data_IF_043435297089
#
_entry.id   IF_043435297089
#
_cell.length_a   1.000
_cell.length_b   1.000
_cell.length_c   1.000
_cell.angle_alpha   90.00
_cell.angle_beta   90.00
_cell.angle_gamma   90.00
#
_symmetry.space_group_name_H-M   'P 1'
#
loop_
_entity.id
_entity.type
_entity.pdbx_description
1 polymer ?
#
# COMPACT_ATOMS: atom_id res chain seq x y z
N UNK A 1 29.41 -8.50 5.21
CA UNK A 1 28.77 -9.85 5.83
C UNK A 1 30.20 -9.94 6.97
N UNK A 2 29.66 -10.58 7.70
CA UNK A 2 30.61 -10.99 8.90
C UNK A 2 30.36 -12.54 9.03
N UNK A 3 30.54 -13.51 8.48
CA UNK A 3 29.93 -14.98 8.37
C UNK A 3 30.85 -15.88 10.02
N UNK A 4 31.62 -15.39 10.38
CA UNK A 4 32.11 -15.83 11.32
C UNK A 4 31.32 -15.53 12.85
N UNK A 5 30.95 -14.62 12.53
CA UNK A 5 30.21 -13.98 14.00
C UNK A 5 28.59 -14.36 13.84
N UNK A 6 27.94 -14.38 12.51
CA UNK A 6 26.37 -14.69 12.19
C UNK A 6 26.63 -16.50 12.17
N UNK A 7 27.60 -17.03 11.99
CA UNK A 7 27.90 -18.08 12.38
C UNK A 7 27.84 -18.47 13.94
N UNK A 8 28.08 -17.92 14.57
CA UNK A 8 27.59 -18.00 16.28
C UNK A 8 26.67 -17.29 17.11
N UNK A 9 26.48 -16.56 16.33
CA UNK A 9 25.02 -15.29 16.59
C UNK A 9 23.76 -15.88 16.07
N UNK A 10 23.74 -16.49 15.27
CA UNK A 10 22.51 -16.98 14.18
C UNK A 10 21.38 -17.80 15.10
N UNK A 11 21.94 -18.86 16.33
CA UNK A 11 21.07 -19.47 17.07
C UNK A 11 19.97 -17.87 17.46
N UNK A 12 20.72 -17.28 18.21
CA UNK A 12 19.55 -16.30 19.07
C UNK A 12 18.55 -15.45 17.65
N UNK A 13 18.82 -15.40 16.85
CA UNK A 13 17.55 -15.52 15.14
C UNK A 13 16.77 -16.11 15.32
N UNK A 14 17.17 -17.51 15.19
CA UNK A 14 16.27 -18.71 15.10
C UNK A 14 15.37 -18.90 16.57
N UNK A 15 15.99 -18.88 18.05
CA UNK A 15 15.17 -19.02 18.93
C UNK A 15 14.30 -17.68 19.24
N UNK A 16 14.69 -16.59 18.59
CA UNK A 16 13.58 -15.33 18.68
C UNK A 16 12.49 -15.29 17.47
N UNK A 17 12.93 -16.45 16.08
CA UNK A 17 11.84 -16.18 15.20
C UNK A 17 10.80 -17.51 16.27
N UNK A 18 11.11 -18.39 16.76
CA UNK A 18 10.50 -19.61 17.34
C UNK A 18 9.61 -18.92 18.41
N UNK A 19 10.06 -18.10 19.36
CA UNK A 19 9.32 -17.93 20.80
C UNK A 19 8.52 -16.50 20.02
N UNK A 20 8.68 -16.06 19.04
CA UNK A 20 7.56 -14.70 18.77
C UNK A 20 6.49 -15.77 17.31
N UNK A 21 6.80 -17.17 17.54
CA UNK A 21 5.73 -17.47 16.74
C UNK A 21 5.50 -17.65 15.03
N UNK A 22 7.04 -17.67 14.88
CA UNK A 22 7.00 -16.76 13.21
C UNK A 22 6.34 -18.28 12.32
N UNK A 23 5.97 -18.34 11.24
CA UNK A 23 5.46 -19.21 10.12
C UNK A 23 6.72 -20.15 10.08
N UNK A 24 6.28 -21.85 10.19
CA UNK A 24 7.25 -22.86 9.95
C UNK A 24 8.34 -22.56 8.79
N UNK A 25 7.38 -21.86 7.60
CA UNK A 25 7.82 -22.08 6.53
C UNK A 25 9.02 -20.77 6.14
N UNK A 26 8.30 -20.09 6.99
CA UNK A 26 9.15 -18.69 7.44
C UNK A 26 10.41 -18.88 7.78
N UNK A 27 10.71 -19.73 9.19
CA UNK A 27 11.98 -20.19 9.86
C UNK A 27 12.47 -21.37 8.82
N UNK A 28 12.06 -21.94 8.22
CA UNK A 28 12.59 -23.32 7.19
C UNK A 28 13.36 -22.17 5.94
N UNK A 29 13.03 -20.98 5.68
CA UNK A 29 13.69 -20.47 4.37
C UNK A 29 14.79 -19.53 5.41
N UNK A 30 14.61 -19.04 6.60
CA UNK A 30 15.79 -18.39 7.29
C UNK A 30 16.39 -19.48 7.10
N UNK A 31 16.30 -20.58 7.83
CA UNK A 31 17.90 -21.34 8.28
C UNK A 31 18.63 -22.30 6.65
N UNK A 32 17.72 -22.33 5.35
CA UNK A 32 18.13 -22.15 4.10
C UNK A 32 19.08 -21.12 3.77
N UNK A 33 19.25 -20.04 3.88
CA UNK A 33 20.07 -18.78 3.59
C UNK A 33 21.15 -19.31 4.57
N UNK A 34 20.89 -19.44 6.06
CA UNK A 34 21.92 -19.34 6.70
C UNK A 34 23.12 -20.75 6.52
N UNK A 35 22.33 -22.04 5.96
CA UNK A 35 22.77 -23.02 5.53
C UNK A 35 23.47 -22.69 4.10
N UNK A 36 23.32 -21.95 3.24
CA UNK A 36 23.85 -21.57 1.93
C UNK A 36 24.74 -20.59 2.17
N UNK A 37 24.68 -19.65 3.08
CA UNK A 37 25.99 -18.60 3.68
C UNK A 37 27.25 -19.55 4.50
N UNK A 38 26.90 -20.24 4.94
CA UNK A 38 27.68 -21.75 5.72
C UNK A 38 28.33 -22.33 4.97
N UNK A 39 28.13 -22.78 3.78
CA UNK A 39 28.38 -23.47 2.85
C UNK A 39 30.12 -23.34 2.09
N UNK A 40 30.46 -24.20 2.43
CA UNK A 40 32.81 -23.99 2.31
C UNK A 40 32.74 -24.04 0.90
N UNK A 41 31.87 -25.54 0.53
CA UNK A 41 31.99 -25.62 -0.85
C UNK A 41 31.74 -24.59 -1.59
N UNK A 42 31.14 -24.08 -1.60
CA UNK A 42 30.30 -22.72 -2.57
C UNK A 42 30.15 -21.34 -1.89
N UNK A 43 31.48 -20.77 -1.78
CA UNK A 43 31.64 -19.89 -0.57
C UNK A 43 31.04 -18.53 -1.14
N UNK A 44 30.00 -17.39 -0.42
CA UNK A 44 29.26 -16.64 -0.56
C UNK A 44 30.06 -15.42 -0.03
N UNK A 45 30.96 -14.37 -1.58
CA UNK A 45 31.01 -13.21 -0.70
C UNK A 45 30.02 -11.91 -0.16
N UNK A 46 28.98 -11.72 -0.67
CA UNK A 46 28.09 -11.12 -0.36
C UNK A 46 27.29 -11.54 -0.34
N UNK A 47 26.01 -10.78 0.48
CA UNK A 47 24.74 -10.64 0.31
C UNK A 47 23.79 -10.36 -0.87
N UNK A 48 24.81 -9.91 -1.76
CA UNK A 48 24.69 -9.64 -3.06
C UNK A 48 24.81 -10.44 -4.18
N UNK A 49 26.32 -11.58 -3.93
CA UNK A 49 26.38 -12.32 -4.29
C UNK A 49 25.39 -13.48 -4.32
N UNK A 50 24.89 -13.77 -2.78
CA UNK A 50 23.82 -14.80 -2.80
C UNK A 50 22.68 -14.72 -3.70
N UNK A 51 22.28 -12.94 -3.67
CA UNK A 51 20.73 -12.57 -4.40
C UNK A 51 20.94 -12.66 -5.84
N UNK A 52 22.13 -12.20 -6.70
CA UNK A 52 22.25 -12.59 -8.06
C UNK A 52 22.27 -14.02 -8.25
N UNK A 53 22.97 -15.25 -7.34
CA UNK A 53 22.81 -16.73 -7.58
C UNK A 53 21.73 -16.89 -7.87
N UNK A 54 20.54 -16.37 -6.54
CA UNK A 54 19.33 -16.60 -6.87
C UNK A 54 18.51 -16.39 -8.17
N UNK A 55 18.59 -15.00 -8.82
CA UNK A 55 17.90 -14.49 -9.35
C UNK A 55 18.41 -15.33 -10.86
N UNK A 56 19.61 -15.84 -10.75
CA UNK A 56 20.43 -16.12 -12.25
C UNK A 56 19.75 -17.86 -12.00
N UNK A 57 19.36 -17.96 -11.29
CA UNK A 57 19.31 -19.54 -11.24
C UNK A 57 17.99 -19.84 -12.27
N UNK A 58 16.93 -18.69 -12.42
CA UNK A 58 15.42 -18.56 -13.18
C UNK A 58 14.67 -19.74 -12.58
N UNK A 59 14.80 -20.17 -11.70
CA UNK A 59 13.92 -21.18 -11.29
C UNK A 59 12.64 -20.58 -10.45
N UNK A 60 12.69 -19.10 -10.19
CA UNK A 60 11.86 -18.48 -9.73
C UNK A 60 10.78 -17.46 -9.89
N UNK A 61 9.53 -17.48 -9.66
CA UNK A 61 8.53 -16.33 -10.20
C UNK A 61 8.90 -15.00 -9.51
N UNK A 62 8.63 -14.14 -10.04
CA UNK A 62 8.72 -12.84 -9.36
C UNK A 62 8.00 -12.59 -7.84
N UNK A 63 7.02 -13.19 -7.82
CA UNK A 63 6.50 -13.02 -6.21
C UNK A 63 7.11 -14.11 -5.22
N UNK A 64 7.67 -15.00 -5.88
CA UNK A 64 8.50 -16.02 -4.70
C UNK A 64 9.79 -15.15 -4.89
N UNK A 65 10.77 -14.89 -5.87
CA UNK A 65 11.77 -13.69 -5.65
C UNK A 65 11.36 -12.55 -4.64
N UNK A 66 10.50 -12.02 -4.60
CA UNK A 66 10.28 -11.20 -3.56
C UNK A 66 9.86 -11.48 -2.23
N UNK A 67 9.32 -12.52 -2.04
CA UNK A 67 9.67 -13.53 -0.51
C UNK A 67 10.56 -13.91 -0.17
N UNK A 68 11.84 -14.39 -1.27
CA UNK A 68 13.09 -14.78 -0.98
C UNK A 68 14.20 -13.66 -0.39
N UNK A 69 13.71 -12.05 -1.09
CA UNK A 69 14.45 -11.13 -0.75
C UNK A 69 14.13 -10.90 0.61
N UNK A 70 13.13 -11.16 0.67
CA UNK A 70 12.57 -10.44 2.31
C UNK A 70 12.90 -11.22 3.10
N UNK A 71 13.17 -12.68 3.12
CA UNK A 71 13.66 -13.88 4.12
C UNK A 71 15.43 -13.15 3.85
N UNK A 72 15.85 -13.18 3.24
CA UNK A 72 17.13 -12.68 3.09
C UNK A 72 17.54 -11.43 3.45
N UNK A 73 16.58 -10.24 3.38
CA UNK A 73 16.84 -9.12 4.32
C UNK A 73 17.08 -9.24 5.67
N UNK A 74 16.01 -10.46 5.77
CA UNK A 74 16.11 -10.39 7.85
C UNK A 74 17.55 -11.26 8.11
N UNK A 75 17.69 -12.19 7.34
CA UNK A 75 19.52 -12.55 7.90
C UNK A 75 20.35 -11.24 7.74
N UNK A 76 20.10 -11.00 7.09
CA UNK A 76 21.17 -9.23 6.79
C UNK A 76 20.75 -8.24 7.56
N UNK A 77 19.81 -8.07 8.01
CA UNK A 77 19.16 -6.95 8.96
C UNK A 77 19.90 -7.32 10.50
N UNK A 78 19.86 -8.89 10.81
CA UNK A 78 20.62 -9.11 12.23
C UNK A 78 22.01 -9.37 12.04
N UNK A 79 22.44 -9.91 11.12
CA UNK A 79 24.21 -9.36 10.97
C UNK A 79 25.23 -8.48 10.72
N UNK A 80 23.67 -7.41 10.06
CA UNK A 80 24.53 -6.38 9.81
C UNK A 80 24.37 -5.16 10.91
N UNK A 81 23.15 -5.20 11.67
CA UNK A 81 22.60 -4.19 12.78
C UNK A 81 21.90 -4.79 13.75
N UNK A 82 22.09 -6.28 14.11
CA UNK A 82 21.43 -7.00 15.42
C UNK A 82 20.20 -6.86 15.28
N UNK A 83 19.05 -6.29 14.44
CA UNK A 83 17.78 -6.39 13.93
C UNK A 83 17.43 -7.70 14.30
N UNK A 84 16.57 -8.09 15.11
CA UNK A 84 15.11 -9.19 15.53
C UNK A 84 14.14 -8.53 14.46
N UNK A 85 13.81 -9.32 13.72
CA UNK A 85 12.19 -9.10 13.27
C UNK A 85 11.55 -8.91 13.93
N UNK A 86 10.78 -7.86 14.35
CA UNK A 86 9.37 -7.81 14.68
C UNK A 86 8.01 -7.17 13.66
N UNK A 87 8.48 -8.04 12.85
CA UNK A 87 7.48 -7.51 11.40
C UNK A 87 7.89 -6.29 10.54
N UNK A 88 8.29 -5.86 11.06
CA UNK A 88 8.74 -4.36 9.77
C UNK A 88 9.94 -4.42 9.33
N UNK A 89 10.28 -4.24 8.72
CA UNK A 89 11.37 -4.07 7.50
C UNK A 89 12.58 -3.40 8.38
N UNK A 90 13.72 -3.63 8.75
CA UNK A 90 14.76 -3.26 9.33
C UNK A 90 15.15 -1.85 7.92
N UNK A 91 14.69 -0.90 9.56
CA UNK A 91 14.86 0.59 8.90
C UNK A 91 16.17 1.15 7.98
N UNK A 92 17.73 0.63 8.42
CA UNK A 92 18.60 0.49 8.09
C UNK A 92 18.81 -0.06 6.96
N UNK A 93 18.05 -1.12 6.52
CA UNK A 93 18.64 -1.43 5.38
C UNK A 93 17.23 -1.14 3.94
N UNK A 94 16.72 0.02 4.31
CA UNK A 94 15.70 0.27 3.56
C UNK A 94 16.32 1.71 3.25
N UNK A 95 16.61 2.44 4.39
CA UNK A 95 17.92 3.88 4.04
C UNK A 95 18.83 3.59 3.16
N UNK A 96 19.08 2.35 2.49
CA UNK A 96 20.63 1.86 2.10
C UNK A 96 20.42 2.62 0.45
N UNK A 97 19.50 2.35 -0.01
CA UNK A 97 19.54 2.41 -1.74
C UNK A 97 19.80 3.91 -2.60
N UNK A 98 19.46 4.61 -1.93
CA UNK A 98 20.06 6.37 -2.65
C UNK A 98 20.97 7.02 -2.58
N UNK A 99 20.37 7.34 -1.27
CA UNK A 99 21.10 8.20 -0.28
C UNK A 99 22.78 7.51 0.59
N UNK A 100 22.89 6.55 0.10
CA UNK A 100 24.22 5.99 0.08
C UNK A 100 25.27 6.34 -0.89
N UNK A 101 24.23 6.04 -2.62
CA UNK A 101 25.26 6.55 -3.33
C UNK A 101 25.32 7.80 -3.73
N UNK A 102 24.86 9.09 -3.24
CA UNK A 102 24.77 10.34 -2.97
C UNK A 102 26.24 10.62 -2.57
N UNK A 103 27.08 11.63 -3.68
CA UNK A 103 28.60 12.43 -3.27
C UNK A 103 28.10 12.91 -1.74
N UNK A 104 29.74 13.45 -1.12
CA UNK A 104 29.14 13.85 -0.04
C UNK A 104 28.31 15.54 0.00
N UNK A 105 28.32 16.45 -1.19
CA UNK A 105 27.80 17.57 -1.11
C UNK A 105 25.62 17.55 -1.13
N UNK A 106 25.52 16.35 -1.98
CA UNK A 106 23.98 15.72 -1.69
C UNK A 106 24.06 15.41 -0.56
N UNK A 107 24.85 14.32 0.34
CA UNK A 107 24.30 13.95 1.54
C UNK A 107 24.27 15.24 2.73
N UNK A 108 25.36 15.89 2.79
CA UNK A 108 24.62 17.16 3.45
C UNK A 108 23.96 17.74 3.25
N UNK A 109 22.84 17.98 2.24
CA UNK A 109 21.64 18.33 1.92
C UNK A 109 20.54 17.56 2.44
N UNK A 110 20.84 16.10 2.19
CA UNK A 110 19.96 15.33 2.61
C UNK A 110 19.72 15.45 4.04
N UNK A 111 20.80 15.20 5.04
CA UNK A 111 21.01 15.26 6.27
C UNK A 111 20.62 16.44 6.55
N UNK A 112 20.48 17.67 6.22
CA UNK A 112 20.32 18.89 6.90
C UNK A 112 18.72 18.97 6.37
N UNK A 113 18.25 18.20 5.27
CA UNK A 113 16.67 18.21 5.39
C UNK A 113 16.25 17.23 6.29
N UNK A 114 17.09 16.30 7.02
CA UNK A 114 16.78 15.79 8.18
C UNK A 114 16.28 16.09 9.19
N UNK A 115 17.61 16.95 10.01
CA UNK A 115 17.41 17.54 11.07
C UNK A 115 16.76 18.52 10.90
N UNK A 116 15.84 19.64 9.62
CA UNK A 116 15.34 20.20 9.74
C UNK A 116 13.50 19.96 9.64
N UNK A 117 13.30 18.52 9.48
CA UNK A 117 11.95 17.78 9.85
C UNK A 117 11.92 16.88 10.68
N UNK A 118 12.93 17.12 11.89
CA UNK A 118 12.90 16.35 13.08
C UNK A 118 12.49 14.31 12.92
N UNK A 119 12.69 14.13 11.55
CA UNK A 119 12.78 12.85 11.09
C UNK A 119 13.40 11.69 11.91
N UNK A 120 12.83 10.58 12.56
CA UNK A 120 13.48 10.02 12.83
C UNK A 120 13.89 9.21 12.14
N UNK A 121 15.25 8.61 12.34
CA UNK A 121 15.61 7.30 11.14
C UNK A 121 14.75 6.25 10.64
N UNK A 122 14.20 5.71 11.62
CA UNK A 122 13.01 5.00 11.48
C UNK A 122 11.70 5.31 10.15
N UNK A 123 11.68 6.23 9.99
CA UNK A 123 10.48 7.22 9.30
C UNK A 123 10.79 7.42 8.10
N UNK A 124 12.72 7.65 7.86
CA UNK A 124 13.08 8.60 6.71
C UNK A 124 12.38 7.52 5.49
N UNK A 125 12.63 6.64 5.51
CA UNK A 125 12.10 5.64 4.29
C UNK A 125 10.71 5.34 4.07
N UNK A 126 9.35 5.74 4.77
CA UNK A 126 8.90 5.71 4.69
C UNK A 126 7.54 7.43 4.21
N UNK A 127 8.49 8.48 4.01
CA UNK A 127 8.49 9.17 3.92
C UNK A 127 8.93 9.89 2.54
N UNK A 128 7.91 10.30 1.79
CA UNK A 128 7.57 10.16 0.33
C UNK A 128 8.46 11.57 -0.09
N UNK A 129 8.76 12.48 0.77
CA UNK A 129 9.40 13.45 0.39
C UNK A 129 11.28 13.32 0.39
N UNK A 130 11.39 12.59 1.20
CA UNK A 130 12.86 12.44 1.70
C UNK A 130 13.25 10.94 0.18
N UNK A 131 12.89 10.33 0.41
CA UNK A 131 12.67 8.96 -1.10
C UNK A 131 12.70 10.30 -2.03
N UNK A 132 11.85 11.10 -2.49
CA UNK A 132 11.84 11.23 -3.72
C UNK A 132 13.19 12.40 -3.90
N UNK A 133 13.33 13.43 -3.03
CA UNK A 133 14.56 14.21 -2.60
C UNK A 133 15.81 13.39 -3.23
N UNK A 134 16.08 12.14 -2.57
CA UNK A 134 17.18 11.33 -2.44
C UNK A 134 17.17 10.64 -4.01
N UNK A 135 15.82 10.26 -4.56
CA UNK A 135 16.06 10.21 -5.86
C UNK A 135 16.41 10.96 -6.82
N UNK A 136 15.91 12.40 -7.04
CA UNK A 136 16.11 13.41 -7.48
C UNK A 136 17.61 13.79 -7.71
N UNK A 137 17.97 14.03 -6.53
CA UNK A 137 19.50 14.02 -6.36
C UNK A 137 20.54 13.39 -7.05
N UNK A 138 20.16 11.94 -6.65
CA UNK A 138 20.76 10.64 -7.29
C UNK A 138 20.58 10.23 -8.72
N UNK A 139 19.38 10.98 -9.52
CA UNK A 139 19.35 11.25 -10.81
C UNK A 139 20.26 12.68 -11.74
N UNK A 140 20.64 13.78 -10.87
CA UNK A 140 20.87 14.58 -11.34
C UNK A 140 22.71 14.20 -11.02
N UNK A 141 22.88 13.81 -10.26
CA UNK A 141 24.65 12.84 -9.82
C UNK A 141 25.35 12.27 -10.88
N UNK A 142 23.92 11.13 -11.71
CA UNK A 142 24.29 10.12 -12.37
C UNK A 142 24.12 10.96 -14.30
N UNK A 143 23.64 11.87 -13.85
CA UNK A 143 23.49 12.93 -15.12
C UNK A 143 24.58 13.77 -15.30
N UNK A 144 25.43 13.60 -14.54
CA UNK A 144 26.62 14.42 -14.68
C UNK A 144 26.71 15.96 -13.80
N UNK A 145 25.53 16.36 -13.14
CA UNK A 145 25.17 17.36 -12.21
C UNK A 145 25.55 17.00 -10.93
N UNK A 146 27.04 16.92 -10.36
CA UNK A 146 27.23 16.58 -9.22
C UNK A 146 26.96 18.03 -8.29
N UNK A 147 26.87 18.91 -7.90
CA UNK A 147 26.66 19.91 -7.87
C UNK A 147 25.04 20.97 -8.40
N UNK A 148 24.67 21.72 -7.26
CA UNK A 148 23.42 22.15 -7.44
C UNK A 148 23.31 23.42 -8.65
N UNK A 149 24.28 24.48 -8.76
CA UNK A 149 24.40 24.91 -10.19
C UNK A 149 24.61 24.34 -11.28
N UNK A 150 24.74 22.85 -11.46
CA UNK A 150 24.96 22.34 -12.93
C UNK A 150 23.18 21.70 -12.96
N UNK A 151 22.71 21.35 -12.35
CA UNK A 151 20.97 21.67 -12.55
C UNK A 151 20.30 22.39 -13.73
N UNK A 152 20.55 21.61 -14.72
CA UNK A 152 19.50 22.12 -15.47
C UNK A 152 18.30 22.11 -15.58
N UNK A 153 17.60 23.12 -16.61
CA UNK A 153 15.94 22.53 -16.99
C UNK A 153 16.00 21.33 -17.58
N UNK A 154 16.57 21.00 -18.53
CA UNK A 154 16.60 19.61 -19.39
C UNK A 154 16.55 18.66 -18.51
N UNK A 155 17.40 18.68 -17.20
CA UNK A 155 17.43 17.67 -16.45
C UNK A 155 16.59 17.43 -15.50
N UNK A 156 16.06 18.53 -15.07
CA UNK A 156 14.86 18.70 -14.28
C UNK A 156 13.42 17.54 -15.01
N UNK A 157 12.95 18.55 -16.26
CA UNK A 157 12.52 18.15 -17.29
C UNK A 157 12.91 16.19 -17.69
N UNK A 158 13.95 15.94 -17.56
CA UNK A 158 13.77 14.19 -18.03
C UNK A 158 13.81 13.68 -16.92
N UNK A 159 13.98 14.07 -15.43
CA UNK A 159 13.53 13.14 -13.95
C UNK A 159 12.12 12.82 -14.45
N UNK A 160 11.32 14.04 -14.74
CA UNK A 160 9.66 13.44 -14.53
C UNK A 160 9.66 12.90 -15.86
N UNK A 161 10.08 13.30 -17.12
CA UNK A 161 9.53 12.92 -18.47
C UNK A 161 10.23 11.24 -18.72
N UNK A 162 11.37 10.98 -17.96
CA UNK A 162 12.69 9.34 -18.17
C UNK A 162 12.10 8.15 -17.34
N UNK A 163 11.78 6.97 -17.76
CA UNK A 163 11.63 5.73 -17.30
C UNK A 163 10.09 5.10 -17.19
N UNK A 164 9.79 4.42 -16.48
CA UNK A 164 8.63 3.37 -16.40
C UNK A 164 7.89 4.30 -16.23
N UNK A 165 7.76 4.80 -15.22
CA UNK A 165 6.83 6.02 -14.10
C UNK A 165 7.27 7.23 -14.61
N UNK A 166 6.12 8.31 -15.92
CA UNK A 166 6.48 9.35 -16.15
C UNK A 166 6.45 9.93 -14.37
N UNK A 167 6.96 11.43 -14.01
CA UNK A 167 6.47 11.66 -13.08
C UNK A 167 5.05 12.29 -12.79
N UNK A 168 4.91 12.23 -11.45
CA UNK A 168 3.11 12.75 -11.14
C UNK A 168 3.23 13.90 -10.73
N UNK A 169 2.47 14.42 -10.59
CA UNK A 169 1.73 15.32 -9.58
C UNK A 169 2.14 15.51 -8.06
N UNK A 170 1.52 14.53 -7.48
CA UNK A 170 2.47 13.84 -6.31
C UNK A 170 4.14 13.90 -5.68
N UNK A 171 4.28 13.33 -7.04
CA UNK A 171 6.76 13.45 -7.20
C UNK A 171 6.25 15.01 -7.26
N UNK A 172 6.27 15.34 -8.25
CA UNK A 172 6.35 17.15 -8.42
C UNK A 172 5.86 17.72 -6.84
N UNK A 173 5.01 17.43 -6.36
CA UNK A 173 4.71 18.15 -5.05
C UNK A 173 5.40 17.61 -3.90
N UNK A 174 6.16 16.42 -3.74
CA UNK A 174 6.75 15.81 -2.69
C UNK A 174 7.91 16.48 -2.85
N UNK A 175 8.79 16.52 -4.31
CA UNK A 175 10.03 16.87 -4.37
C UNK A 175 9.91 18.63 -4.08
N UNK A 176 8.93 19.26 -4.44
CA UNK A 176 8.68 20.96 -4.55
C UNK A 176 8.89 20.86 -2.37
N UNK A 177 7.76 20.40 -1.77
CA UNK A 177 7.95 20.64 -0.56
C UNK A 177 9.32 19.97 0.30
N UNK A 178 9.77 19.42 -0.36
CA UNK A 178 11.35 18.63 0.14
C UNK A 178 12.87 19.76 0.07
N UNK A 179 11.92 20.24 -1.04
CA UNK A 179 13.44 21.52 -1.59
C UNK A 179 12.70 22.81 -1.03
N UNK A 180 12.10 23.31 -0.67
CA UNK A 180 11.53 24.21 0.02
C UNK A 180 11.66 24.09 1.69
N UNK A 181 11.82 23.05 2.19
CA UNK A 181 12.47 22.87 3.50
C UNK A 181 13.95 23.00 3.73
N UNK A 182 14.54 23.43 2.85
CA UNK A 182 16.48 23.95 2.50
C UNK A 182 16.68 24.35 1.79
N UNK A 183 15.47 25.50 1.30
CA UNK A 183 15.78 26.54 0.37
C UNK A 183 16.68 27.58 0.59
N UNK A 184 16.79 28.14 1.95
CA UNK A 184 17.92 28.97 2.40
C UNK A 184 19.42 28.44 2.24
N UNK A 185 19.75 27.12 2.00
CA UNK A 185 20.56 26.38 1.89
C UNK A 185 22.22 26.77 0.83
N UNK A 186 21.13 27.09 -0.40
CA UNK A 186 21.98 27.36 -1.56
C UNK A 186 20.64 28.21 -2.15
N UNK A 187 21.15 29.43 -3.20
CA UNK A 187 20.66 30.20 -4.22
C UNK A 187 20.50 29.55 -5.49
N UNK A 188 20.64 27.99 -5.64
CA UNK A 188 20.24 27.36 -6.61
C UNK A 188 19.21 26.29 -6.25
N UNK A 189 18.51 26.02 -5.08
CA UNK A 189 17.43 25.46 -4.66
C UNK A 189 15.98 26.22 -5.05
N UNK A 190 15.64 27.80 -4.92
CA UNK A 190 15.13 28.66 -5.29
C UNK A 190 14.97 28.27 -6.98
N UNK A 191 16.02 28.79 -7.87
CA UNK A 191 16.31 28.48 -9.05
C UNK A 191 15.38 26.66 -9.63
N UNK A 192 16.18 26.03 -8.61
CA UNK A 192 15.49 24.71 -9.29
C UNK A 192 14.04 24.23 -8.87
N UNK A 193 13.07 25.23 -7.95
CA UNK A 193 11.83 24.98 -7.30
C UNK A 193 10.99 25.53 -8.87
N UNK A 194 11.39 26.67 -9.11
CA UNK A 194 11.02 27.32 -10.66
C UNK A 194 11.13 26.57 -11.43
N UNK A 195 11.81 25.10 -12.21
CA UNK A 195 12.19 24.77 -13.33
C UNK A 195 11.06 23.51 -13.05
N UNK A 196 10.66 23.35 -11.84
CA UNK A 196 9.77 22.07 -11.47
C UNK A 196 8.51 22.63 -12.46
N UNK A 197 8.49 21.59 -13.23
CA UNK A 197 7.18 21.38 -14.22
C UNK A 197 5.84 21.23 -13.65
N UNK A 198 4.51 22.45 -13.78
CA UNK A 198 3.35 22.60 -13.45
C UNK A 198 2.68 21.53 -13.79
N UNK A 199 2.63 20.07 -12.95
CA UNK A 199 1.42 18.83 -13.40
C UNK A 199 -0.10 19.23 -12.65
N UNK A 200 -0.72 18.23 -14.47
CA UNK A 200 -1.96 18.98 -14.17
C UNK A 200 -2.11 17.94 -12.99
N UNK A 201 -3.22 17.54 -12.22
CA UNK A 201 -3.47 15.97 -11.59
C UNK A 201 -4.32 15.11 -12.55
N UNK A 202 -3.96 13.31 -12.08
CA UNK A 202 -4.90 12.95 -13.47
C UNK A 202 -6.14 12.72 -12.56
N UNK A 203 -7.30 13.15 -13.76
CA UNK A 203 -8.49 12.52 -12.83
C UNK A 203 -8.27 11.17 -13.26
N UNK A 204 -8.88 11.35 -11.42
CA UNK A 204 -9.61 10.17 -11.18
C UNK A 204 -10.80 9.60 -11.35
N UNK A 205 -10.51 8.62 -12.23
CA UNK A 205 -11.86 7.77 -13.08
C UNK A 205 -11.88 6.85 -11.98
N UNK A 206 -12.97 7.06 -10.85
CA UNK A 206 -13.70 6.56 -9.50
C UNK A 206 -14.28 4.78 -10.55
N UNK A 207 -13.67 3.87 -10.73
CA UNK A 207 -14.09 2.27 -10.81
C UNK A 207 -15.28 1.89 -9.70
N UNK A 208 -16.43 1.72 -10.14
CA UNK A 208 -17.35 1.06 -9.33
C UNK A 208 -17.01 -0.26 -9.74
N UNK A 209 -18.28 -0.96 -8.56
CA UNK A 209 -18.28 -2.31 -9.13
C UNK A 209 -19.45 -2.26 -10.31
N UNK A 210 -19.71 -3.05 -11.13
CA UNK A 210 -20.93 -3.39 -11.86
C UNK A 210 -21.35 -4.50 -11.22
N UNK A 211 -23.25 -4.25 -11.74
CA UNK A 211 -24.10 -4.87 -11.47
C UNK A 211 -23.83 -6.24 -10.82
N UNK A 212 -23.18 -6.43 -12.16
CA UNK A 212 -23.26 -8.44 -12.26
C UNK A 212 -22.12 -8.52 -10.94
N UNK A 213 -20.90 -8.19 -11.06
CA UNK A 213 -20.25 -8.04 -10.11
C UNK A 213 -20.39 -8.15 -8.72
N UNK A 214 -21.12 -6.95 -8.20
CA UNK A 214 -22.05 -7.38 -7.06
C UNK A 214 -22.89 -8.29 -6.66
N UNK A 215 -23.81 -8.49 -7.94
CA UNK A 215 -24.74 -9.79 -7.48
C UNK A 215 -23.65 -11.01 -7.22
N UNK A 216 -22.59 -11.55 -7.81
CA UNK A 216 -21.24 -12.29 -7.66
C UNK A 216 -21.23 -12.35 -6.43
N UNK A 217 -20.87 -11.27 -5.84
CA UNK A 217 -20.17 -11.26 -4.44
C UNK A 217 -21.34 -11.25 -3.63
N UNK A 218 -22.48 -10.87 -3.59
CA UNK A 218 -23.61 -11.01 -2.71
C UNK A 218 -23.68 -12.90 -2.68
N UNK A 219 -23.93 -13.11 -4.22
CA UNK A 219 -24.48 -14.47 -3.82
C UNK A 219 -23.39 -15.62 -3.27
N UNK A 220 -22.09 -15.53 -3.71
CA UNK A 220 -21.23 -15.88 -2.47
C UNK A 220 -20.92 -15.58 -1.37
N UNK A 221 -21.63 -14.26 -0.56
CA UNK A 221 -21.71 -14.01 0.41
C UNK A 221 -22.52 -15.05 1.44
N UNK A 222 -24.23 -14.84 0.51
CA UNK A 222 -24.91 -15.90 0.99
C UNK A 222 -24.97 -16.80 0.91
N UNK A 223 -24.51 -17.95 -0.08
CA UNK A 223 -24.19 -19.13 0.36
C UNK A 223 -23.39 -19.83 1.07
N UNK A 224 -23.75 -20.26 2.26
CA UNK A 224 -23.03 -21.32 2.71
C UNK A 224 -21.69 -22.47 2.20
N UNK A 225 -22.36 -22.81 1.39
CA UNK A 225 -21.97 -23.57 0.35
C UNK A 225 -20.59 -23.49 -0.70
N UNK A 226 -20.78 -21.86 -1.06
CA UNK A 226 -19.72 -21.30 -1.61
C UNK A 226 -18.23 -21.31 -0.95
N UNK A 227 -17.52 -22.27 -1.54
CA UNK A 227 -15.83 -22.49 -0.81
C UNK A 227 -15.35 -21.54 -1.53
N UNK A 228 -15.20 -20.98 -2.52
CA UNK A 228 -15.09 -19.66 -3.38
C UNK A 228 -13.42 -18.89 -2.48
N UNK A 229 -14.36 -18.71 -1.56
CA UNK A 229 -13.98 -17.72 -0.65
C UNK A 229 -13.56 -17.98 1.06
N UNK A 230 -12.78 -18.05 1.45
CA UNK A 230 -12.45 -18.28 3.01
C UNK A 230 -13.15 -17.54 4.03
N UNK A 231 -13.71 -18.35 5.09
CA UNK A 231 -14.99 -17.37 5.91
C UNK A 231 -14.33 -16.05 6.64
N UNK A 232 -12.70 -15.99 6.54
CA UNK A 232 -12.09 -14.44 6.59
C UNK A 232 -12.64 -13.37 5.66
N UNK A 233 -12.31 -14.20 4.32
CA UNK A 233 -12.42 -13.50 3.39
C UNK A 233 -13.96 -12.60 2.66
N UNK A 234 -14.87 -13.87 3.10
CA UNK A 234 -16.72 -13.47 3.46
C UNK A 234 -16.55 -12.14 4.50
N UNK A 235 -16.09 -12.29 4.97
CA UNK A 235 -16.18 -11.41 6.37
C UNK A 235 -15.45 -9.98 6.04
N UNK A 236 -14.17 -9.99 5.51
CA UNK A 236 -13.14 -8.80 4.77
C UNK A 236 -14.71 -7.98 3.94
N UNK A 237 -14.85 -9.05 3.11
CA UNK A 237 -15.45 -8.38 1.75
C UNK A 237 -16.97 -8.10 2.33
N UNK A 238 -17.80 -8.62 3.13
CA UNK A 238 -18.99 -8.02 3.70
C UNK A 238 -19.07 -6.68 4.35
N UNK A 239 -17.87 -6.45 5.09
CA UNK A 239 -17.55 -5.49 5.42
C UNK A 239 -17.17 -4.20 4.49
N UNK A 240 -16.36 -4.45 3.37
CA UNK A 240 -16.12 -3.78 2.63
C UNK A 240 -17.06 -3.31 1.55
N UNK A 241 -18.09 -4.15 1.56
CA UNK A 241 -19.50 -4.12 0.49
C UNK A 241 -20.36 -3.18 0.74
N UNK A 242 -20.85 -3.93 2.60
CA UNK A 242 -22.19 -3.28 3.02
C UNK A 242 -21.58 -1.99 3.68
N UNK A 243 -20.61 -1.54 4.46
CA UNK A 243 -20.39 -0.31 5.24
C UNK A 243 -19.21 0.71 4.49
N UNK A 244 -18.71 0.29 3.50
CA UNK A 244 -17.72 1.17 2.91
C UNK A 244 -16.32 1.23 3.49
N UNK A 245 -16.54 0.65 4.84
CA UNK A 245 -15.05 0.93 5.66
C UNK A 245 -13.72 0.97 5.08
N UNK A 246 -12.68 1.72 5.10
CA UNK A 246 -11.12 1.97 4.77
C UNK A 246 -10.36 0.24 4.95
N UNK A 247 -9.73 0.16 4.53
CA UNK A 247 -9.05 -1.10 4.58
C UNK A 247 -8.06 -0.69 5.89
N UNK A 248 -7.69 0.05 5.71
CA UNK A 248 -7.30 0.17 7.02
C UNK A 248 -7.61 0.07 8.24
N UNK A 249 -9.02 0.63 8.23
CA UNK A 249 -9.72 0.66 8.91
C UNK A 249 -10.26 -0.94 9.58
N UNK A 250 -10.80 -1.59 8.46
CA UNK A 250 -10.96 -2.70 9.03
C UNK A 250 -10.02 -3.71 9.30
N UNK A 251 -8.74 -3.55 9.35
CA UNK A 251 -7.23 -3.77 9.05
C UNK A 251 -7.10 -3.66 10.46
N UNK A 252 -7.81 -2.74 11.30
CA UNK A 252 -7.54 -2.45 12.79
C UNK A 252 -8.38 -2.81 13.19
N UNK A 253 -9.43 -3.37 13.05
CA UNK A 253 -10.77 -3.30 13.70
C UNK A 253 -10.61 -4.63 15.19
N UNK A 254 -10.84 -4.17 15.98
CA UNK A 254 -11.01 -4.86 17.51
C UNK A 254 -12.19 -5.16 17.42
N UNK A 255 -11.75 -6.56 18.37
CA UNK A 255 -13.58 -7.56 18.94
C UNK A 255 -14.27 -6.38 20.24
N UNK A 256 -13.67 -5.31 20.10
CA UNK A 256 -14.48 -4.32 21.83
C UNK A 256 -14.73 -3.09 20.60
N UNK A 257 -15.04 -3.35 19.18
CA UNK A 257 -14.97 -2.17 18.69
C UNK A 257 -16.66 -2.55 17.97
N UNK A 258 -16.84 -4.18 17.71
CA UNK A 258 -18.44 -4.45 17.83
C UNK A 258 -18.87 -4.79 18.87
N UNK A 259 -20.13 -3.40 18.74
CA UNK A 259 -20.91 -3.79 20.03
C UNK A 259 -22.30 -4.71 19.07
N UNK A 260 -22.20 -5.73 19.46
CA UNK A 260 -23.65 -7.02 19.48
C UNK A 260 -24.66 -6.71 19.94
N UNK A 261 -25.16 -5.89 20.83
CA UNK A 261 -26.52 -5.40 21.33
C UNK A 261 -27.05 -4.49 20.81
N UNK A 262 -26.24 -3.27 20.72
CA UNK A 262 -27.00 -2.19 19.64
C UNK A 262 -26.96 -2.33 17.96
N UNK A 263 -26.32 -3.70 17.75
CA UNK A 263 -25.97 -3.74 16.41
C UNK A 263 -25.53 -2.82 15.84
N UNK A 264 -23.92 -2.74 16.50
CA UNK A 264 -22.70 -1.34 15.81
C UNK A 264 -21.62 -1.50 15.54
N UNK A 265 -21.09 -0.88 15.04
CA UNK A 265 -19.65 -1.01 14.87
C UNK A 265 -18.96 0.48 14.58
N UNK A 266 -18.51 0.26 16.12
CA UNK A 266 -17.84 2.00 16.62
C UNK A 266 -16.37 1.75 17.09
N UNK A 267 -15.82 2.96 15.93
CA UNK A 267 -14.32 2.85 15.76
C UNK A 267 -13.23 4.27 15.79
N UNK A 268 -12.30 4.23 16.30
CA UNK A 268 -11.60 5.33 15.46
C UNK A 268 -11.00 5.39 14.44
N UNK A 269 -11.10 6.02 13.29
CA UNK A 269 -10.86 5.90 11.83
C UNK A 269 -9.06 6.19 12.03
N UNK A 270 -8.40 5.31 11.29
CA UNK A 270 -6.75 5.44 11.47
C UNK A 270 -6.41 6.39 10.54
N UNK A 271 -6.72 6.94 9.58
CA UNK A 271 -6.56 7.60 8.63
C UNK A 271 -7.16 9.42 9.11
N UNK A 272 -8.17 9.65 9.83
CA UNK A 272 -8.31 10.76 9.65
C UNK A 272 -8.40 10.71 11.22
N UNK A 273 -8.37 10.08 12.44
CA UNK A 273 -8.65 10.48 13.51
C UNK A 273 -9.81 10.26 14.33
N UNK A 274 -11.18 10.68 13.36
CA UNK A 274 -12.44 11.03 14.04
C UNK A 274 -13.03 9.48 14.44
N UNK A 275 -13.83 9.66 15.39
CA UNK A 275 -15.03 8.27 15.77
C UNK A 275 -15.90 7.88 14.39
N UNK A 276 -15.91 6.95 14.22
CA UNK A 276 -17.02 6.66 13.07
C UNK A 276 -17.91 5.70 14.01
N UNK A 277 -18.79 5.85 13.96
CA UNK A 277 -20.38 4.72 14.00
C UNK A 277 -20.84 4.09 12.66
N UNK A 278 -21.05 2.81 12.49
CA UNK A 278 -21.68 2.04 11.69
C UNK A 278 -22.50 1.18 12.00
N UNK A 279 -23.96 0.88 11.37
CA UNK A 279 -24.60 0.21 11.37
C UNK A 279 -24.37 -1.51 11.13
N UNK A 280 -24.22 -2.27 12.35
CA UNK A 280 -24.32 -3.79 12.11
C UNK A 280 -25.25 -4.73 11.29
N UNK A 281 -25.05 -4.69 10.30
CA UNK A 281 -26.29 -5.26 9.57
C UNK A 281 -25.95 -6.66 9.73
N UNK A 282 -26.94 -7.48 9.32
CA UNK A 282 -27.25 -9.10 9.81
C UNK A 282 -26.14 -9.75 8.72
N UNK A 283 -26.05 -9.05 7.37
CA UNK A 283 -24.94 -9.42 6.57
C UNK A 283 -23.46 -9.65 6.86
N UNK A 284 -22.97 -8.17 7.31
CA UNK A 284 -21.90 -7.89 8.66
C UNK A 284 -21.80 -9.16 9.29
N UNK A 285 -22.64 -8.53 10.51
CA UNK A 285 -23.05 -9.43 11.42
C UNK A 285 -22.71 -11.10 11.36
N UNK A 286 -23.47 -11.31 10.44
CA UNK A 286 -23.64 -13.04 10.36
C UNK A 286 -21.98 -13.42 9.67
N UNK A 287 -21.47 -12.86 8.84
CA UNK A 287 -20.16 -13.11 8.38
C UNK A 287 -19.09 -12.79 9.12
N UNK A 288 -18.82 -12.05 10.36
CA UNK A 288 -18.03 -12.23 11.27
C UNK A 288 -18.25 -13.08 12.23
N UNK A 289 -19.44 -13.27 12.50
CA UNK A 289 -19.43 -14.19 13.52
C UNK A 289 -19.67 -15.66 13.67
N UNK A 290 -19.63 -15.95 11.64
CA UNK A 290 -19.25 -17.31 11.43
C UNK A 290 -17.70 -17.49 11.29
N UNK A 291 -16.87 -16.18 11.02
CA UNK A 291 -15.39 -16.28 10.39
C UNK A 291 -14.63 -16.38 12.36
N UNK A 292 -15.43 -15.81 13.15
CA UNK A 292 -14.53 -16.01 14.61
C UNK A 292 -15.09 -16.87 15.25
N UNK A 293 -16.09 -17.71 14.84
CA UNK A 293 -16.63 -19.18 15.36
C UNK A 293 -15.82 -20.40 14.90
N UNK A 294 -15.61 -20.17 13.15
CA UNK A 294 -15.60 -21.48 12.58
C UNK A 294 -13.79 -21.08 12.16
N UNK A 295 -13.02 -20.12 12.02
CA UNK A 295 -12.12 -19.79 11.08
C UNK A 295 -11.09 -19.18 12.04
N UNK A 296 -11.37 -18.95 12.64
CA UNK A 296 -9.98 -17.72 13.77
C UNK A 296 -9.85 -18.48 14.45
N UNK A 297 -8.22 -18.70 14.95
CA UNK A 297 -8.23 -19.48 15.59
C UNK A 297 -8.46 -18.72 17.33
N UNK A 298 -8.90 -19.66 18.07
CA UNK A 298 -9.45 -20.00 19.46
C UNK A 298 -8.16 -19.36 20.43
N UNK A 299 -7.26 -19.91 20.07
CA UNK A 299 -6.15 -19.39 20.98
C UNK A 299 -5.12 -17.93 20.47
N UNK A 300 -5.34 -17.56 19.26
CA UNK A 300 -5.06 -16.46 18.93
C UNK A 300 -5.51 -15.12 20.47
N UNK A 301 -5.15 -14.83 21.27
CA UNK A 301 -5.48 -13.75 22.64
C UNK A 301 -5.55 -12.31 21.93
N UNK A 302 -5.32 -12.28 20.25
CA UNK A 302 -5.40 -10.72 19.60
C UNK A 302 -6.62 -10.17 19.95
N UNK A 303 -6.60 -8.53 20.08
CA UNK A 303 -7.74 -7.95 20.24
C UNK A 303 -8.57 -7.77 18.89
N UNK A 304 -7.78 -7.80 17.86
CA UNK A 304 -8.07 -7.44 16.24
C UNK A 304 -9.04 -8.74 15.68
N UNK A 305 -9.97 -8.11 15.41
CA UNK A 305 -10.62 -9.27 14.45
C UNK A 305 -10.09 -10.21 13.71
N UNK A 306 -8.88 -9.69 12.54
CA UNK A 306 -8.40 -10.00 11.81
C UNK A 306 -7.07 -10.04 12.11
N UNK A 307 -6.45 -10.90 12.78
CA UNK A 307 -4.99 -11.00 13.46
C UNK A 307 -4.49 -11.38 11.82
N UNK A 308 -2.85 -10.82 12.30
CA UNK A 308 -2.14 -11.67 11.26
C UNK A 308 -1.67 -13.30 11.60
N UNK A 309 -1.84 -14.01 10.39
CA UNK A 309 -1.37 -15.43 10.19
C UNK A 309 0.02 -15.54 10.26
N UNK A 310 0.89 -14.79 9.82
CA UNK A 310 2.50 -14.47 9.98
C UNK A 310 3.27 -13.92 11.29
N UNK A 311 2.41 -12.99 11.97
CA UNK A 311 3.02 -12.79 13.21
C UNK A 311 1.15 -12.57 14.50
N UNK A 312 1.80 -13.33 15.49
CA UNK A 312 0.70 -13.87 16.21
C UNK A 312 0.47 -12.42 16.98
N UNK A 313 -0.85 -11.97 18.04
CA UNK A 313 -0.91 -10.79 18.36
C UNK A 313 -1.17 -9.92 17.62
N UNK A 314 -0.41 -9.77 16.47
CA UNK A 314 -0.72 -8.66 15.42
C UNK A 314 -1.53 -8.21 14.72
N UNK A 315 -2.17 -6.97 14.11
CA UNK A 315 -3.35 -7.17 13.24
C UNK A 315 -2.68 -7.32 12.06
N UNK A 316 -4.18 -7.71 10.88
CA UNK A 316 -3.32 -7.56 9.23
C UNK A 316 -2.94 -6.49 8.81
N UNK A 317 -2.11 -6.46 8.02
CA UNK A 317 -1.35 -5.55 7.25
C UNK A 317 -3.04 -4.64 6.64
N UNK A 318 -2.66 -3.61 5.90
CA UNK A 318 -3.08 -2.83 4.91
C UNK A 318 -2.90 -3.18 3.47
N UNK A 319 -2.03 -3.73 3.72
CA UNK A 319 -1.31 -4.74 2.35
C UNK A 319 -2.53 -5.92 1.88
N UNK A 320 -2.21 -6.52 3.11
CA UNK A 320 -2.54 -8.14 3.04
C UNK A 320 -4.34 -7.62 2.90
N UNK A 321 -4.76 -6.77 3.10
CA UNK A 321 -6.01 -6.34 2.92
C UNK A 321 -6.28 -6.57 1.16
N UNK A 322 -5.78 -5.46 0.62
CA UNK A 322 -5.65 -5.49 -0.32
C UNK A 322 -5.20 -6.55 -1.58
N UNK A 323 -4.24 -7.54 -1.11
CA UNK A 323 -4.30 -8.74 -1.49
C UNK A 323 -4.77 -9.56 -1.50
N UNK A 324 -6.09 -9.89 -0.52
CA UNK A 324 -6.99 -10.85 0.16
C UNK A 324 -8.19 -10.04 -0.90
N UNK A 325 -8.64 -9.33 -1.45
CA UNK A 325 -9.20 -8.54 -2.15
C UNK A 325 -9.18 -8.83 -3.62
N UNK A 326 -7.97 -8.62 -3.82
CA UNK A 326 -7.46 -9.20 -5.32
C UNK A 326 -7.38 -10.53 -5.41
N UNK A 327 -7.45 -11.25 -4.62
CA UNK A 327 -7.33 -12.54 -4.51
C UNK A 327 -9.12 -13.26 -4.91
N UNK A 328 -9.62 -12.68 -3.93
CA UNK A 328 -11.40 -12.55 -4.06
C UNK A 328 -11.56 -12.18 -5.67
N UNK A 329 -11.29 -11.22 -6.08
CA UNK A 329 -11.50 -10.71 -7.94
C UNK A 329 -11.41 -11.83 -8.58
N UNK A 330 -10.07 -12.56 -8.61
CA UNK A 330 -9.13 -13.41 -9.34
C UNK A 330 -10.34 -14.94 -9.00
N UNK A 331 -10.13 -15.39 -7.74
CA UNK A 331 -11.18 -17.06 -7.36
C UNK A 331 -12.92 -16.37 -7.71
N UNK A 332 -13.25 -15.44 -8.00
CA UNK A 332 -14.46 -15.35 -8.37
C UNK A 332 -14.85 -14.99 -10.35
N UNK A 333 -13.39 -14.52 -10.62
CA UNK A 333 -13.37 -14.74 -12.26
C UNK A 333 -13.84 -12.73 -12.84
N UNK A 334 -13.52 -12.13 -11.54
CA UNK A 334 -14.33 -10.82 -11.79
C UNK A 334 -12.95 -10.23 -12.25
N UNK A 335 -12.88 -9.21 -13.64
CA UNK A 335 -11.92 -8.38 -13.60
C UNK A 335 -10.89 -8.74 -14.25
N UNK A 336 -10.57 -9.46 -15.23
CA UNK A 336 -9.59 -10.60 -15.16
C UNK A 336 -8.43 -9.12 -16.08
N UNK A 337 -7.32 -8.89 -15.83
CA UNK A 337 -6.32 -7.87 -16.68
C UNK A 337 -6.92 -6.38 -15.93
N UNK A 338 -7.42 -6.80 -15.53
CA UNK A 338 -8.10 -4.87 -14.94
C UNK A 338 -6.87 -4.08 -13.44
N UNK A 339 -6.60 -2.95 -13.96
CA UNK A 339 -5.89 -2.52 -12.47
C UNK A 339 -6.87 -2.21 -11.37
N UNK A 340 -7.79 -1.99 -11.43
CA UNK A 340 -8.59 -1.79 -10.26
C UNK A 340 -9.32 -2.74 -9.27
N UNK A 341 -8.62 -3.49 -9.04
CA UNK A 341 -8.89 -4.65 -8.04
C UNK A 341 -8.64 -4.36 -6.80
N UNK A 342 -8.97 -3.14 -5.81
CA UNK A 342 -8.57 -2.98 -4.93
C UNK A 342 -9.45 -2.58 -3.73
N UNK A 343 -9.56 -2.92 -2.39
CA UNK A 343 -11.04 -2.62 -1.48
C UNK A 343 -11.48 -1.17 -1.55
N UNK A 344 -11.08 -0.32 -2.13
CA UNK A 344 -11.13 1.31 -2.72
C UNK A 344 -12.48 1.10 -3.27
N UNK A 345 -12.32 0.43 -4.04
CA UNK A 345 -13.77 0.05 -5.16
C UNK A 345 -15.31 -0.08 -4.58
N UNK A 346 -14.94 -1.25 -3.74
CA UNK A 346 -16.01 -1.15 -2.77
C UNK A 346 -17.02 -0.11 -2.16
N UNK A 347 -15.67 0.91 -1.10
CA UNK A 347 -16.29 2.04 -1.06
C UNK A 347 -16.90 3.32 -1.88
N UNK A 348 -16.11 3.05 -2.91
CA UNK A 348 -16.97 3.98 -3.90
C UNK A 348 -18.37 3.40 -4.86
N UNK A 349 -18.25 2.20 -5.10
CA UNK A 349 -19.61 1.50 -5.52
C UNK A 349 -20.62 1.49 -3.84
N UNK A 350 -20.39 1.82 -2.81
CA UNK A 350 -20.91 2.34 -2.08
C UNK A 350 -21.53 3.65 -1.86
N UNK A 351 -20.72 4.49 -2.49
CA UNK A 351 -21.02 6.28 -2.22
C UNK A 351 -21.81 6.39 -3.49
N UNK A 352 -21.60 5.49 -4.69
CA UNK A 352 -22.25 5.52 -5.79
C UNK A 352 -23.51 5.51 -5.99
N UNK A 353 -23.91 3.91 -5.39
CA UNK A 353 -24.94 3.92 -5.18
C UNK A 353 -26.22 4.42 -3.99
N UNK A 354 -25.65 4.92 -3.01
CA UNK A 354 -25.77 6.04 -1.96
C UNK A 354 -26.82 6.96 -2.88
N UNK A 355 -25.51 7.74 -3.61
CA UNK A 355 -26.23 9.45 -4.36
C UNK A 355 -26.95 8.81 -5.40
N UNK A 356 -27.27 7.52 -6.33
CA UNK A 356 -27.71 7.19 -6.95
C UNK A 356 -29.18 6.65 -6.36
N UNK A 357 -29.45 6.44 -5.47
CA UNK A 357 -30.67 6.34 -4.29
C UNK A 357 -30.94 7.57 -3.67
N UNK A 358 -30.55 8.77 -4.05
CA UNK A 358 -30.32 10.35 -4.06
C UNK A 358 -30.69 10.79 -2.74
N UNK A 359 -29.47 10.16 -1.74
CA UNK A 359 -28.94 10.19 -0.55
C UNK A 359 -28.12 11.33 -0.55
N UNK A 360 -28.25 12.27 0.42
CA UNK A 360 -28.04 13.22 0.56
C UNK A 360 -26.21 13.16 0.86
N UNK A 361 -25.12 14.14 0.60
CA UNK A 361 -23.90 14.47 -0.25
C UNK A 361 -23.56 14.37 1.75
N UNK A 362 -24.15 15.16 2.31
CA UNK A 362 -23.67 15.25 3.88
C UNK A 362 -23.64 13.45 4.17
N UNK A 363 -24.76 12.97 4.26
CA UNK A 363 -24.99 11.66 4.76
C UNK A 363 -24.10 10.91 4.49
N UNK A 364 -23.83 10.70 3.32
CA UNK A 364 -23.11 10.07 2.80
C UNK A 364 -21.69 9.99 3.17
N UNK A 365 -21.14 11.74 3.28
CA UNK A 365 -19.72 11.75 4.04
C UNK A 365 -19.48 11.15 5.39
N UNK A 366 -21.18 11.30 6.10
CA UNK A 366 -21.22 10.55 7.44
C UNK A 366 -20.89 9.26 7.82
N UNK A 367 -21.60 8.58 6.64
CA UNK A 367 -21.38 7.09 6.79
C UNK A 367 -19.97 6.60 6.24
N UNK A 368 -19.17 7.58 5.22
CA UNK A 368 -17.94 7.11 4.55
C UNK A 368 -17.07 7.57 5.87
N UNK A 369 -17.08 8.50 6.88
CA UNK A 369 -16.09 9.50 7.79
C UNK A 369 -15.74 9.88 7.08
N UNK A 370 -15.94 11.15 6.22
CA UNK A 370 -15.39 12.19 5.21
C UNK A 370 -15.01 13.00 6.13
N UNK A 371 -13.78 13.92 6.48
CA UNK A 371 -13.02 15.16 7.24
C UNK A 371 -13.98 16.08 6.26
N UNK A 372 -13.97 16.12 5.62
CA UNK A 372 -14.53 17.15 4.23
C UNK A 372 -15.97 16.64 3.38
N UNK A 373 -17.07 17.38 3.40
CA UNK A 373 -17.95 17.30 2.66
C UNK A 373 -17.66 17.30 0.72
N UNK A 374 -16.71 18.16 0.39
CA UNK A 374 -16.30 17.96 -0.74
C UNK A 374 -15.91 16.65 -1.48
N UNK A 375 -15.27 15.70 -0.20
CA UNK A 375 -14.35 14.39 -0.80
C UNK A 375 -15.85 13.85 -1.15
N UNK A 376 -16.98 13.74 -1.71
CA UNK A 376 -18.12 13.07 -2.18
C UNK A 376 -18.26 13.43 -3.21
N UNK A 377 -17.91 14.93 -3.82
CA UNK A 377 -17.75 15.73 -5.22
C UNK A 377 -16.86 15.05 -6.61
N UNK A 378 -15.98 13.59 -6.19
CA UNK A 378 -15.42 13.22 -6.61
C UNK A 378 -16.32 11.66 -7.07
N UNK A 379 -17.63 11.08 -6.86
CA UNK A 379 -18.41 10.35 -6.92
C UNK A 379 -19.60 10.97 -7.57
N UNK A 380 -19.75 12.19 -7.77
CA UNK A 380 -20.88 13.05 -8.11
C UNK A 380 -20.34 13.08 -9.97
N UNK A 381 -19.27 13.43 -9.94
CA UNK A 381 -18.82 12.84 -11.51
C UNK A 381 -18.89 11.68 -12.31
N UNK A 382 -19.06 10.86 -11.09
CA UNK A 382 -19.40 9.23 -11.75
C UNK A 382 -20.76 9.13 -11.44
N UNK A 383 -21.89 9.77 -11.53
CA UNK A 383 -22.90 9.94 -11.17
C UNK A 383 -23.56 10.00 -12.58
N UNK A 384 -23.43 8.62 -13.67
CA UNK A 384 -24.13 9.08 -15.33
C UNK A 384 -25.35 9.08 -14.94
N UNK A 385 -26.21 8.45 -14.55
CA UNK A 385 -27.61 8.51 -14.06
C UNK A 385 -28.10 9.75 -13.88
N UNK A 386 -27.86 10.64 -13.14
CA UNK A 386 -28.34 11.91 -12.53
C UNK A 386 -28.04 13.30 -13.44
N UNK A 387 -26.48 12.85 -13.85
CA UNK A 387 -25.90 13.58 -15.27
C UNK A 387 -26.23 13.53 -16.67
N UNK A 388 -27.36 12.48 -17.06
CA UNK A 388 -28.30 12.37 -18.02
C UNK A 388 -29.38 12.82 -18.07
N UNK A 389 -29.76 12.95 -16.58
CA UNK A 389 -31.32 13.67 -16.42
C UNK A 389 -30.77 15.64 -16.90
N UNK A 390 -29.54 16.00 -16.53
CA UNK A 390 -29.18 17.00 -16.79
C UNK A 390 -28.85 17.38 -18.43
N UNK A 391 -28.70 16.10 -19.02
CA UNK A 391 -28.35 16.28 -20.51
C UNK A 391 -29.80 17.18 -21.41
N UNK A 392 -28.88 17.86 -21.73
CA UNK A 392 -29.82 18.79 -22.73
C UNK A 392 -30.36 17.86 -23.88
N UNK A 393 -31.44 17.96 -23.89
CA UNK A 393 -32.29 17.30 -25.31
C UNK A 393 -31.61 17.38 -26.36
N UNK A 394 -30.89 16.11 -27.72
CA UNK A 394 -30.35 16.68 -28.40
C UNK A 394 -31.42 16.42 -29.69
N UNK A 395 -32.81 15.85 -29.55
CA UNK A 395 -33.89 15.63 -30.17
C UNK A 395 -33.87 17.02 -31.25
N UNK A 396 -33.73 17.57 -30.94
CA UNK A 396 -33.37 19.03 -31.93
C UNK A 396 -32.74 19.46 -32.54
N UNK A 397 -31.27 18.60 -32.83
CA UNK A 397 -30.31 18.60 -33.35
C UNK A 397 -29.86 16.75 -33.79
N UNK A 398 -30.73 16.59 -34.52
CA UNK A 398 -30.51 15.09 -35.50
C UNK A 398 -28.89 15.46 -35.87
N UNK A 399 -28.20 14.16 -35.63
CA UNK A 399 -26.92 14.04 -36.21
C UNK A 399 -26.92 14.41 -37.44
N UNK A 400 -26.37 14.86 -38.01
CA UNK A 400 -25.85 14.84 -39.66
C UNK A 400 -25.71 13.67 -40.17
N UNK A 401 -26.77 12.88 -41.10
CA UNK A 401 -26.63 11.66 -41.92
C UNK A 401 -24.86 10.87 -42.03
N UNK A 402 -24.33 12.56 -42.71
CA UNK A 402 -22.73 12.34 -43.23
C UNK A 402 -21.96 11.90 -42.11
N UNK A 403 -21.66 11.10 -40.43
CA UNK A 403 -20.76 10.97 -39.74
C UNK A 403 -20.62 9.40 -39.69
N UNK A 404 -21.96 8.70 -40.19
CA UNK A 404 -21.94 7.36 -40.01
C UNK A 404 -21.42 6.45 -41.30
N UNK A 405 -20.60 6.85 -42.29
CA UNK A 405 -20.41 6.60 -43.41
C UNK A 405 -18.88 6.49 -43.98
N UNK A 406 -18.07 6.60 -42.38
CA UNK A 406 -16.43 6.33 -43.06
C UNK A 406 -15.56 5.22 -41.91
#
# INVERSE_FOLDING_TARGET
>A
MDIEQLKFTHQKLLAHLESCNYNKVYIKEVKIILAALFDEKSPISSYEDYWERIVNSRRYTKFTLDLKKMYLNTVRAFDEYGHLPNGRPCAKLLFSSNYKKLNPGYKLLMDEFRNRTNMAEENLSKSAKYTTLALFLLKMQLAGAVMLNEVTDKLVLDFFMTGKRKGSKHTQSHLRLALDKIRDLSPDIPRIISLLPKMKPKKRNYNNLRDFEVEAIKNCLSNPLDNRMTLREKAIVALALYTGMRGCDIANLKSGDIDWENEEIRLIQVKTGYPLVLPLSANVGNALLIYILNERNAEDRSEYVFPSKVQPGKRLSYKSIGTIISGVFDKLGLRPGESHRGIGVFRHNLATRLLGAGTESVIISGILGHTCPQAVEAYVDSDITHLRELGLSIEKYPLLKTYTDE
#
